data_IF_639766781214
#
_entry.id   IF_639766781214
#
_cell.length_a   1.000
_cell.length_b   1.000
_cell.length_c   1.000
_cell.angle_alpha   90.00
_cell.angle_beta   90.00
_cell.angle_gamma   90.00
#
_symmetry.space_group_name_H-M   'P 1'
#
loop_
_entity.id
_entity.type
_entity.pdbx_description
1 polymer ?
#
# COMPACT_ATOMS: atom_id res chain seq x y z
N UNK A 1 -6.35 6.24 9.20
CA UNK A 1 -6.82 5.94 7.83
C UNK A 1 -6.29 4.68 7.73
N UNK A 2 -4.69 4.51 7.86
CA UNK A 2 -4.00 3.48 7.63
C UNK A 2 -5.14 1.91 7.90
N UNK A 3 -5.07 2.24 9.18
CA UNK A 3 -6.07 0.93 9.57
C UNK A 3 -7.13 0.47 9.20
N UNK A 4 -8.05 1.73 8.92
CA UNK A 4 -9.54 1.44 7.97
C UNK A 4 -9.55 0.75 6.80
N UNK A 5 -8.16 1.03 6.05
CA UNK A 5 -7.97 0.59 4.60
C UNK A 5 -7.35 -0.73 4.98
N UNK A 6 -6.59 -1.20 5.79
CA UNK A 6 -6.47 -2.21 6.31
C UNK A 6 -7.32 -3.07 6.77
N UNK A 7 -8.71 -3.08 7.91
CA UNK A 7 -9.76 -3.76 8.06
C UNK A 7 -10.61 -4.28 6.55
N UNK A 8 -10.63 -3.26 5.35
CA UNK A 8 -11.26 -3.16 4.53
C UNK A 8 -10.52 -4.14 3.64
N UNK A 9 -9.28 -3.99 3.15
CA UNK A 9 -8.44 -5.19 2.31
C UNK A 9 -8.59 -6.53 2.91
N UNK A 10 -8.72 -6.65 4.17
CA UNK A 10 -8.85 -8.11 4.97
C UNK A 10 -9.99 -8.41 4.78
N UNK A 11 -11.19 -8.00 4.91
CA UNK A 11 -12.55 -8.42 4.81
C UNK A 11 -12.56 -8.53 3.19
N UNK A 12 -11.93 -7.80 2.56
CA UNK A 12 -12.27 -8.46 0.71
C UNK A 12 -11.63 -9.57 0.68
N UNK A 13 -10.22 -9.87 1.25
CA UNK A 13 -9.36 -11.19 0.97
C UNK A 13 -10.55 -12.26 1.59
N UNK A 14 -10.60 -12.16 3.07
CA UNK A 14 -11.42 -13.11 3.49
C UNK A 14 -12.41 -13.52 2.09
N UNK A 15 -13.43 -12.55 1.42
CA UNK A 15 -14.33 -12.56 0.50
C UNK A 15 -13.96 -13.83 -0.44
N UNK A 16 -12.87 -13.28 -1.06
CA UNK A 16 -11.87 -13.58 -2.16
C UNK A 16 -11.93 -15.11 -2.35
N UNK A 17 -10.85 -15.44 -0.51
CA UNK A 17 -10.84 -16.66 -0.07
C UNK A 17 -12.18 -17.74 0.55
N UNK A 18 -13.47 -17.21 0.12
CA UNK A 18 -14.67 -18.07 0.32
C UNK A 18 -14.51 -17.99 1.85
N UNK A 19 -13.48 -17.55 2.84
CA UNK A 19 -13.74 -17.56 4.21
C UNK A 19 -15.12 -17.48 5.07
N UNK A 20 -15.87 -17.79 4.69
CA UNK A 20 -16.69 -17.54 5.98
C UNK A 20 -16.89 -17.53 7.57
N UNK A 21 -16.86 -16.71 7.52
CA UNK A 21 -16.62 -16.49 9.23
C UNK A 21 -17.07 -17.42 10.35
N UNK A 22 -16.99 -18.07 11.71
CA UNK A 22 -16.00 -17.60 12.33
C UNK A 22 -14.37 -18.38 12.28
N UNK A 23 -14.30 -18.66 11.11
CA UNK A 23 -12.63 -19.46 11.20
C UNK A 23 -11.76 -18.43 11.79
N UNK A 24 -11.02 -18.53 13.14
CA UNK A 24 -9.87 -17.64 13.40
C UNK A 24 -8.55 -17.45 12.77
N UNK A 25 -8.46 -16.72 11.28
CA UNK A 25 -8.28 -17.48 10.69
C UNK A 25 -7.00 -15.94 10.95
N UNK A 26 -5.64 -15.95 11.64
CA UNK A 26 -5.48 -14.91 12.05
C UNK A 26 -4.45 -14.11 11.15
N UNK A 27 -4.44 -12.72 11.05
CA UNK A 27 -4.11 -11.55 9.87
C UNK A 27 -2.79 -12.20 9.09
N UNK A 28 -2.20 -12.41 10.07
CA UNK A 28 -0.84 -13.23 9.73
C UNK A 28 -0.81 -14.49 8.72
N UNK A 29 -1.86 -15.16 9.24
CA UNK A 29 -1.56 -16.56 8.63
C UNK A 29 -2.78 -16.53 6.62
N UNK A 30 -3.13 -14.78 7.09
CA UNK A 30 -4.29 -14.84 5.87
C UNK A 30 -2.96 -13.92 4.97
N UNK A 31 -1.89 -13.13 5.52
CA UNK A 31 -0.55 -12.25 4.64
C UNK A 31 -0.04 -13.44 3.97
N UNK A 32 0.46 -14.78 4.76
CA UNK A 32 1.21 -15.24 4.04
C UNK A 32 0.86 -16.70 2.89
N UNK A 33 -0.89 -16.76 3.25
CA UNK A 33 -1.07 -17.45 1.88
C UNK A 33 -1.68 -16.08 0.67
N UNK A 34 -1.34 -14.65 1.11
CA UNK A 34 -1.86 -14.01 -0.47
C UNK A 34 -0.47 -13.13 -1.07
N UNK A 35 0.91 -13.77 0.02
CA UNK A 35 2.25 -13.12 -0.07
C UNK A 35 1.86 -12.00 -0.26
N UNK A 36 0.65 -11.03 0.55
CA UNK A 36 0.91 -9.81 0.95
C UNK A 36 1.48 -9.05 1.83
N UNK A 37 1.98 -7.91 1.45
CA UNK A 37 2.68 -7.26 2.32
C UNK A 37 1.56 -5.75 3.02
N UNK A 38 1.56 -5.43 4.22
CA UNK A 38 1.02 -4.43 5.04
C UNK A 38 0.95 -3.47 3.81
N UNK A 39 -0.27 -2.89 4.42
CA UNK A 39 -0.89 -1.31 3.39
C UNK A 39 -0.15 -0.11 3.42
N UNK A 40 0.59 -0.16 5.14
CA UNK A 40 1.60 0.84 5.77
C UNK A 40 2.71 0.97 5.16
N UNK A 41 3.40 -0.61 4.91
CA UNK A 41 4.83 -0.44 4.20
C UNK A 41 4.54 -0.39 2.75
N UNK A 42 3.72 -0.77 1.91
CA UNK A 42 3.45 -0.31 0.29
C UNK A 42 3.65 1.51 0.76
N UNK A 43 2.44 2.11 1.00
CA UNK A 43 2.42 3.72 1.35
C UNK A 43 3.98 4.03 1.75
N UNK A 44 4.72 3.57 2.70
CA UNK A 44 6.21 4.04 3.07
C UNK A 44 7.21 3.52 2.10
N UNK A 45 7.05 2.74 1.05
CA UNK A 45 7.94 2.30 0.17
C UNK A 45 7.70 3.35 -1.05
N UNK A 46 6.52 3.58 -1.53
CA UNK A 46 6.05 4.89 -2.44
C UNK A 46 6.97 6.06 -1.96
N UNK A 47 6.32 6.53 -0.83
CA UNK A 47 6.83 7.73 -0.30
C UNK A 47 8.48 7.87 -0.47
N UNK A 48 9.35 6.99 0.14
CA UNK A 48 10.61 6.80 0.05
C UNK A 48 10.89 7.19 -1.66
N UNK A 49 10.18 5.90 -2.27
CA UNK A 49 10.47 6.37 -3.87
C UNK A 49 10.69 7.89 -4.73
N UNK A 50 9.43 8.12 -3.95
CA UNK A 50 9.26 9.96 -4.20
C UNK A 50 9.79 10.66 -3.54
N UNK A 51 10.20 10.77 -2.59
CA UNK A 51 11.24 11.24 -1.95
C UNK A 51 12.95 11.06 -2.53
N UNK A 52 12.82 10.23 -3.23
CA UNK A 52 14.40 9.69 -3.90
C UNK A 52 14.10 10.15 -4.92
N UNK A 53 13.00 10.18 -5.86
CA UNK A 53 12.84 10.78 -6.87
C UNK A 53 13.26 12.19 -6.98
N UNK A 54 12.47 13.11 -5.93
CA UNK A 54 12.54 14.34 -6.05
C UNK A 54 14.41 14.76 -5.26
N UNK A 55 15.03 14.24 -4.62
CA UNK A 55 15.78 14.17 -4.24
C UNK A 55 16.92 13.89 -5.27
N UNK A 56 16.71 13.20 -6.63
CA UNK A 56 17.68 12.71 -7.67
C UNK A 56 17.07 13.84 -8.60
N UNK A 57 16.29 15.30 -8.56
CA UNK A 57 15.97 15.67 -9.22
C UNK A 57 16.95 16.78 -8.97
N UNK A 58 17.64 17.32 -10.03
CA UNK A 58 18.59 18.43 -9.82
C UNK A 58 18.25 20.08 -9.65
N UNK A 59 18.51 20.49 -9.21
CA UNK A 59 18.13 22.61 -9.12
C UNK A 59 17.36 23.19 -10.04
N UNK A 60 18.24 22.63 -11.47
CA UNK A 60 18.13 22.83 -12.62
C UNK A 60 16.67 22.50 -13.10
N UNK A 61 16.59 21.57 -12.91
CA UNK A 61 15.73 20.61 -14.07
C UNK A 61 14.32 21.71 -13.57
N UNK A 62 13.58 22.66 -13.84
CA UNK A 62 12.71 23.60 -14.07
C UNK A 62 12.26 23.15 -15.38
N UNK A 63 11.29 22.16 -14.79
CA UNK A 63 10.22 21.89 -15.55
C UNK A 63 9.61 23.09 -16.33
N UNK A 64 9.67 23.05 -17.56
CA UNK A 64 8.96 24.62 -18.25
C UNK A 64 7.77 24.19 -18.06
N UNK A 65 7.14 25.28 -17.15
CA UNK A 65 5.69 25.34 -17.36
C UNK A 65 4.73 25.92 -18.21
N UNK A 66 4.13 25.49 -18.73
CA UNK A 66 3.43 26.13 -19.52
C UNK A 66 2.22 27.38 -19.25
N UNK A 67 3.04 28.51 -19.41
CA UNK A 67 2.36 29.86 -18.94
C UNK A 67 1.39 29.99 -20.27
N UNK A 68 0.21 29.98 -19.59
CA UNK A 68 -0.57 30.61 -20.60
C UNK A 68 -1.04 29.43 -22.21
#
# INVERSE_FOLDING_TARGET
MIKKVQVFINSCLSKILNIHWPDTISNSLLWKRTNQVPADEEIRKRRWKWIEHTLRKSSNCITRQALT
#
